data_IF_456705696622
#
_entry.id   IF_456705696622
#
_cell.length_a   1.000
_cell.length_b   1.000
_cell.length_c   1.000
_cell.angle_alpha   90.00
_cell.angle_beta   90.00
_cell.angle_gamma   90.00
#
_symmetry.space_group_name_H-M   'P 1'
#
loop_
_entity.id
_entity.type
_entity.pdbx_description
1 polymer ?
#
# COMPACT_ATOMS: atom_id res chain seq x y z
N UNK A 1 -6.28 25.17 -13.15
CA UNK A 1 -5.44 25.13 -12.18
C UNK A 1 -5.78 23.32 -12.02
N UNK A 2 -4.82 22.53 -12.39
CA UNK A 2 -4.62 20.97 -11.78
C UNK A 2 -4.58 21.13 -10.47
N UNK A 3 -5.30 20.18 -9.93
CA UNK A 3 -4.83 19.55 -8.70
C UNK A 3 -3.57 18.85 -8.37
N UNK A 4 -2.54 18.85 -7.69
CA UNK A 4 -1.78 18.08 -7.91
C UNK A 4 -1.46 16.64 -6.97
N UNK A 5 -2.34 15.17 -7.93
CA UNK A 5 -2.51 14.39 -7.28
C UNK A 5 -0.93 13.47 -7.09
N UNK A 6 -0.92 12.47 -5.99
CA UNK A 6 0.26 11.77 -5.40
C UNK A 6 -0.69 10.92 -5.43
N UNK A 7 0.69 9.78 -5.83
CA UNK A 7 0.46 8.44 -5.82
C UNK A 7 1.59 7.42 -4.50
N UNK A 8 1.27 6.76 -3.78
CA UNK A 8 2.34 6.16 -3.00
C UNK A 8 2.19 4.59 -3.48
N UNK A 9 3.49 4.26 -3.61
CA UNK A 9 3.90 2.74 -4.59
C UNK A 9 4.63 2.14 -3.35
N UNK A 10 4.47 0.93 -2.81
CA UNK A 10 5.24 0.35 -1.92
C UNK A 10 5.31 -1.05 -3.01
N UNK A 11 6.69 -1.56 -2.54
CA UNK A 11 6.92 -3.15 -3.01
C UNK A 11 7.65 -4.23 -1.48
N UNK A 12 6.96 -4.88 -2.03
CA UNK A 12 7.31 -5.77 -0.32
C UNK A 12 8.14 -7.35 -1.14
N UNK A 13 9.46 -7.65 -0.81
CA UNK A 13 9.91 -8.88 -1.08
C UNK A 13 10.09 -9.68 0.06
N UNK A 14 9.89 -10.70 -0.32
CA UNK A 14 9.46 -12.12 0.85
C UNK A 14 10.62 -12.99 0.58
N UNK A 15 11.23 -13.56 1.47
CA UNK A 15 12.17 -14.53 1.99
C UNK A 15 11.21 -15.93 0.83
N UNK A 16 9.98 -16.06 1.22
CA UNK A 16 9.71 -17.34 1.03
C UNK A 16 7.92 -17.15 0.36
N UNK A 17 7.74 -18.07 -0.14
CA UNK A 17 6.18 -17.93 -0.88
C UNK A 17 4.96 -18.00 0.51
N UNK A 18 5.58 -18.80 0.91
CA UNK A 18 4.51 -18.70 2.75
C UNK A 18 4.54 -17.47 3.03
N UNK A 19 5.96 -16.78 3.53
CA UNK A 19 5.28 -15.21 3.65
C UNK A 19 4.37 -14.35 2.88
N UNK A 20 4.91 -14.93 1.70
CA UNK A 20 3.88 -13.84 0.93
C UNK A 20 2.64 -14.02 0.86
N UNK A 21 2.16 -15.17 0.91
CA UNK A 21 0.86 -16.07 0.93
C UNK A 21 0.14 -15.10 2.32
N UNK A 22 0.95 -15.23 3.61
CA UNK A 22 0.60 -14.61 4.70
C UNK A 22 0.19 -13.07 4.90
N UNK A 23 1.23 -12.39 4.12
CA UNK A 23 1.00 -10.72 3.77
C UNK A 23 -0.39 -10.69 2.97
N UNK A 24 -0.37 -11.39 1.77
CA UNK A 24 -1.48 -11.24 0.59
C UNK A 24 -3.02 -11.26 1.85
N UNK A 25 -2.97 -12.77 2.67
CA UNK A 25 -4.12 -12.64 3.50
C UNK A 25 -4.41 -12.23 4.11
N UNK A 26 -3.19 -11.25 5.08
CA UNK A 26 -3.48 -10.12 6.01
C UNK A 26 -4.26 -8.98 4.78
N UNK A 27 -3.72 -8.37 4.14
CA UNK A 27 -4.24 -7.08 3.34
C UNK A 27 -6.16 -7.82 2.45
N UNK A 28 -6.21 -9.17 2.57
CA UNK A 28 -7.08 -9.29 2.00
C UNK A 28 -8.38 -9.36 3.08
N UNK A 29 -8.19 -9.75 3.87
CA UNK A 29 -8.59 -9.46 5.77
C UNK A 29 -9.08 -7.79 6.41
N UNK A 30 -8.13 -7.17 6.04
CA UNK A 30 -8.11 -5.90 6.40
C UNK A 30 -8.06 -4.76 5.68
N UNK A 31 -7.62 -4.90 4.54
CA UNK A 31 -7.42 -3.72 3.49
C UNK A 31 -8.99 -3.01 3.55
N UNK A 32 -9.87 -3.69 3.51
CA UNK A 32 -11.21 -2.94 2.71
C UNK A 32 -11.39 -2.13 4.15
N UNK A 33 -11.19 -2.00 5.14
CA UNK A 33 -11.77 -1.49 6.40
C UNK A 33 -10.40 -0.33 6.95
N UNK A 34 -8.85 -0.62 6.35
CA UNK A 34 -8.11 0.86 6.44
C UNK A 34 -8.68 1.90 5.02
N UNK A 35 -8.88 1.05 3.54
CA UNK A 35 -9.42 1.90 2.52
C UNK A 35 -10.44 3.15 3.15
N UNK A 36 -11.53 2.41 3.88
CA UNK A 36 -12.87 3.00 4.81
C UNK A 36 -12.34 3.87 5.03
N UNK A 37 -11.42 4.38 5.86
CA UNK A 37 -10.60 5.19 6.87
C UNK A 37 -10.01 6.29 5.55
N UNK A 38 -9.20 5.93 4.94
CA UNK A 38 -8.53 6.41 4.11
C UNK A 38 -9.33 7.09 2.80
N UNK A 39 -10.07 6.63 2.71
CA UNK A 39 -11.08 7.32 1.61
C UNK A 39 -12.14 8.73 2.15
N UNK A 40 -12.18 8.67 3.67
CA UNK A 40 -12.80 9.59 3.80
C UNK A 40 -11.80 10.73 4.38
N UNK A 41 -10.38 10.52 3.84
CA UNK A 41 -9.39 11.60 4.24
C UNK A 41 -8.99 12.19 2.73
N UNK A 42 -9.18 11.28 1.33
CA UNK A 42 -9.09 12.05 0.66
C UNK A 42 -8.03 11.00 -0.31
N UNK A 43 -8.17 10.03 0.19
CA UNK A 43 -7.46 8.74 -0.82
C UNK A 43 -8.72 8.05 -1.61
N UNK A 44 -8.01 8.04 -2.62
CA UNK A 44 -9.29 7.89 -4.40
C UNK A 44 -8.90 7.03 -4.74
N UNK A 45 -7.63 6.01 -4.62
CA UNK A 45 -7.59 4.09 -4.73
C UNK A 45 -6.74 3.54 -3.86
N UNK A 46 -6.81 2.33 -3.98
CA UNK A 46 -5.93 1.39 -3.11
C UNK A 46 -6.13 0.44 -3.57
N UNK A 47 -5.12 -0.05 -4.10
CA UNK A 47 -4.71 -1.31 -5.77
C UNK A 47 -3.28 -2.40 -4.67
N UNK A 48 -3.98 -3.62 -4.38
CA UNK A 48 -3.14 -4.69 -3.69
C UNK A 48 -2.76 -5.27 -5.06
N UNK A 49 -1.48 -5.89 -5.06
CA UNK A 49 -0.99 -6.45 -6.20
C UNK A 49 0.15 -7.80 -6.01
N UNK A 50 0.01 -8.76 -6.67
CA UNK A 50 1.14 -9.64 -6.84
C UNK A 50 1.96 -9.37 -7.85
N UNK A 51 2.97 -9.56 -8.03
CA UNK A 51 3.81 -8.84 -8.96
C UNK A 51 4.48 -10.58 -9.36
N UNK A 52 4.06 -11.14 -10.44
CA UNK A 52 3.80 -12.54 -11.15
C UNK A 52 5.53 -12.66 -12.07
N UNK A 53 5.74 -11.80 -12.90
CA UNK A 53 6.80 -12.14 -13.96
C UNK A 53 7.86 -11.91 -13.22
N UNK A 54 8.36 -11.75 -11.60
CA UNK A 54 10.01 -12.10 -11.56
C UNK A 54 9.95 -13.28 -11.01
N UNK A 55 11.05 -14.34 -11.70
CA UNK A 55 10.82 -15.89 -11.49
C UNK A 55 11.85 -15.86 -10.47
N UNK A 56 11.92 -16.65 -9.27
CA UNK A 56 12.80 -16.73 -7.76
C UNK A 56 12.04 -16.02 -6.97
N UNK A 57 11.66 -15.09 -7.29
CA UNK A 57 11.23 -13.41 -6.47
C UNK A 57 10.02 -13.67 -5.95
N UNK A 58 9.19 -13.43 -4.61
CA UNK A 58 8.20 -13.24 -4.14
C UNK A 58 7.79 -11.75 -3.58
N UNK A 59 7.02 -11.83 -4.34
CA UNK A 59 7.05 -9.74 -4.12
C UNK A 59 5.61 -9.39 -4.42
N UNK A 60 4.74 -8.43 -3.51
CA UNK A 60 3.59 -7.63 -4.00
C UNK A 60 3.89 -6.12 -3.85
N UNK A 61 2.90 -5.28 -3.70
CA UNK A 61 2.97 -3.68 -3.54
C UNK A 61 1.39 -3.67 -3.32
N UNK A 62 1.57 -2.47 -3.02
CA UNK A 62 0.57 -1.42 -2.88
C UNK A 62 0.56 -0.12 -3.83
N UNK A 63 -0.52 0.11 -4.22
CA UNK A 63 -0.68 1.50 -4.67
C UNK A 63 -1.99 2.36 -3.90
N UNK A 64 -1.88 3.62 -3.58
CA UNK A 64 -2.80 4.29 -2.91
C UNK A 64 -2.54 5.93 -3.86
N UNK A 65 -3.98 6.39 -4.55
CA UNK A 65 -3.43 7.33 -4.90
C UNK A 65 -4.18 8.39 -3.89
N UNK A 66 -3.80 9.74 -4.25
CA UNK A 66 -4.87 11.14 -3.30
C UNK A 66 -4.73 11.85 -3.80
N UNK A 67 -6.12 12.71 -3.72
CA UNK A 67 -6.78 13.79 -4.34
C UNK A 67 -5.85 15.07 -4.17
N UNK A 68 -4.97 14.86 -2.75
CA UNK A 68 -4.26 16.29 -3.15
C UNK A 68 -2.63 15.99 -2.48
N UNK A 69 -1.62 16.46 -1.70
CA UNK A 69 -0.74 16.51 -1.05
C UNK A 69 -1.25 16.55 0.51
N UNK A 70 -2.19 17.23 0.78
CA UNK A 70 -2.67 17.39 2.13
C UNK A 70 -3.51 16.16 2.40
N UNK A 71 -4.19 15.52 1.64
CA UNK A 71 -4.57 14.38 1.80
C UNK A 71 -4.17 13.23 2.18
N UNK A 72 -2.35 13.03 1.66
CA UNK A 72 -1.61 12.39 1.90
C UNK A 72 -1.33 12.19 3.39
N UNK A 73 -1.18 13.01 3.72
CA UNK A 73 -0.41 13.61 5.32
C UNK A 73 -1.66 13.48 6.44
N UNK A 74 -2.94 13.86 5.49
CA UNK A 74 -3.86 13.25 6.62
C UNK A 74 -4.29 11.76 6.79
N UNK A 75 -3.71 10.91 5.90
CA UNK A 75 -4.28 9.38 5.99
C UNK A 75 -2.76 9.03 6.29
N UNK A 76 -1.31 9.71 6.47
CA UNK A 76 -0.46 8.61 7.13
C UNK A 76 -1.10 8.76 9.01
N UNK A 77 -1.61 9.16 9.46
CA UNK A 77 -1.86 8.84 11.27
C UNK A 77 -2.54 7.31 10.85
N UNK A 78 -3.53 7.02 10.14
CA UNK A 78 -4.79 5.91 9.59
C UNK A 78 -3.72 4.49 9.45
N UNK A 79 -2.55 4.91 8.66
CA UNK A 79 -2.20 4.32 8.03
C UNK A 79 -1.08 3.70 8.95
N UNK A 80 -0.44 4.48 9.76
CA UNK A 80 0.40 4.05 11.01
C UNK A 80 0.14 3.59 12.36
N UNK A 81 -1.84 3.23 12.31
CA UNK A 81 -2.21 3.11 13.37
C UNK A 81 -2.44 1.61 13.20
N UNK A 82 -2.94 1.27 11.53
CA UNK A 82 -2.89 0.46 11.11
C UNK A 82 -2.05 -0.66 11.11
N UNK A 83 -0.47 0.20 10.78
CA UNK A 83 0.75 -1.09 10.69
C UNK A 83 0.85 -1.49 11.96
N UNK A 84 0.43 -0.35 13.28
CA UNK A 84 0.85 -1.23 14.31
C UNK A 84 -0.38 -2.18 15.36
N UNK A 85 -1.47 -2.06 14.38
CA UNK A 85 -2.25 -3.14 15.01
C UNK A 85 -1.89 -4.29 13.99
N UNK A 86 -1.09 -4.40 13.59
CA UNK A 86 -0.82 -5.93 12.68
C UNK A 86 0.81 -5.89 12.79
N UNK A 87 1.57 -4.90 13.43
CA UNK A 87 3.18 -5.27 13.67
C UNK A 87 3.39 -6.62 14.05
N UNK A 88 2.51 -7.48 14.69
CA UNK A 88 2.88 -9.18 15.32
C UNK A 88 3.11 -9.88 14.00
N UNK A 89 2.29 -9.48 13.26
CA UNK A 89 2.20 -10.33 11.86
C UNK A 89 3.22 -10.07 10.64
N UNK A 90 3.33 -8.62 11.38
CA UNK A 90 4.70 -7.96 10.20
C UNK A 90 5.77 -8.45 10.26
N UNK A 91 6.30 -8.73 11.58
CA UNK A 91 7.62 -9.29 12.33
C UNK A 91 7.79 -10.36 11.64
N UNK A 92 6.57 -11.34 12.22
CA UNK A 92 7.08 -12.87 11.40
C UNK A 92 6.78 -12.92 10.51
N UNK A 93 6.64 -11.86 9.56
CA UNK A 93 6.17 -11.84 7.80
C UNK A 93 8.19 -11.45 7.08
N UNK A 94 8.35 -10.00 8.19
CA UNK A 94 9.09 -9.35 7.50
C UNK A 94 9.74 -9.02 6.35
N UNK A 95 8.72 -8.78 5.59
CA UNK A 95 9.63 -8.01 4.22
C UNK A 95 10.48 -7.41 4.14
N UNK A 96 11.19 -6.92 3.14
CA UNK A 96 12.31 -6.04 2.53
C UNK A 96 11.22 -5.17 2.23
N UNK A 97 10.86 -3.75 2.54
CA UNK A 97 9.88 -2.54 1.94
C UNK A 97 10.52 -1.73 1.32
N UNK A 98 10.70 -1.36 -0.08
CA UNK A 98 10.83 -0.15 -0.83
C UNK A 98 9.74 0.97 -1.14
N UNK A 99 9.77 1.87 -1.14
CA UNK A 99 8.67 3.00 -1.01
C UNK A 99 8.95 4.20 -2.04
N UNK A 100 8.16 4.71 -2.87
CA UNK A 100 8.19 5.85 -3.13
C UNK A 100 6.79 6.61 -3.32
N UNK A 101 6.93 7.81 -3.03
CA UNK A 101 6.09 8.98 -3.16
C UNK A 101 5.82 9.84 -4.95
N UNK A 102 5.01 9.45 -5.50
CA UNK A 102 4.89 10.38 -7.16
C UNK A 102 4.29 11.33 -6.95
N UNK A 103 4.16 12.19 -7.58
CA UNK A 103 3.47 13.38 -8.40
C UNK A 103 3.03 12.36 -9.78
N UNK A 104 1.59 12.30 -9.45
CA UNK A 104 1.16 11.80 -11.00
C UNK A 104 1.06 13.19 -12.22
N UNK A 105 1.95 12.78 -13.25
CA UNK A 105 2.04 13.77 -14.09
C UNK A 105 1.18 13.83 -15.92
N UNK A 106 0.96 12.11 -15.52
CA UNK A 106 0.07 11.91 -17.00
C UNK A 106 -0.79 10.85 -16.55
N UNK A 107 -2.32 10.97 -16.57
CA UNK A 107 -3.41 9.97 -15.97
C UNK A 107 -4.70 9.73 -17.16
N UNK A 108 -4.64 8.62 -17.89
CA UNK A 108 -5.49 8.67 -18.93
C UNK A 108 -6.27 7.29 -18.64
N UNK A 109 -7.25 6.98 -19.26
CA UNK A 109 -8.21 6.26 -18.94
C UNK A 109 -8.91 5.86 -19.99
#
# INVERSE_FOLDING_TARGET
MTDTNLMSYNTFTFKTEAQMLLHIRLWEEKGKLLFAKLKQKGCTRFCYNQIWNKKGTYKTSTLFEYNSPQAYKDCQKAIDNFRQSIMKELEAISPVIESSRNVILLDLY
#
